data_IF_951461132360
#
_entry.id   IF_951461132360
#
_cell.length_a   1.000
_cell.length_b   1.000
_cell.length_c   1.000
_cell.angle_alpha   90.00
_cell.angle_beta   90.00
_cell.angle_gamma   90.00
#
_symmetry.space_group_name_H-M   'P 1'
#
loop_
_entity.id
_entity.type
_entity.pdbx_description
1 polymer ?
#
# COMPACT_ATOMS: atom_id res chain seq x y z
N UNK A 1 -16.77 12.21 -12.15
CA UNK A 1 -17.57 11.64 -13.18
C UNK A 1 -17.00 10.46 -13.51
N UNK A 2 -16.92 9.16 -13.35
CA UNK A 2 -16.92 8.05 -13.63
C UNK A 2 -16.25 8.23 -14.92
N UNK A 3 -14.90 7.17 -15.37
CA UNK A 3 -14.31 7.40 -16.97
C UNK A 3 -15.24 5.77 -17.52
N UNK A 4 -15.19 6.10 -19.26
CA UNK A 4 -15.28 4.74 -19.14
C UNK A 4 -14.18 3.46 -19.45
N UNK A 5 -14.57 2.36 -19.32
CA UNK A 5 -13.26 1.41 -18.61
C UNK A 5 -13.11 1.20 -17.26
N UNK A 6 -14.10 2.12 -16.79
CA UNK A 6 -14.10 1.51 -15.90
C UNK A 6 -13.78 -0.03 -14.49
N UNK A 7 -12.55 0.02 -13.57
CA UNK A 7 -12.45 -1.64 -13.27
C UNK A 7 -13.21 -1.76 -12.20
N UNK A 8 -13.38 -2.74 -11.90
CA UNK A 8 -13.73 -3.33 -10.46
C UNK A 8 -13.01 -3.85 -9.46
N UNK A 9 -12.87 -3.36 -8.52
CA UNK A 9 -12.29 -3.83 -6.53
C UNK A 9 -12.30 -3.50 -5.64
N UNK A 10 -11.04 -3.13 -5.20
CA UNK A 10 -11.85 -2.67 -3.81
C UNK A 10 -12.33 -1.22 -3.48
N UNK A 11 -13.38 -1.29 -2.25
CA UNK A 11 -14.15 -0.26 -2.16
C UNK A 11 -13.60 0.24 -1.12
N UNK A 12 -13.66 1.84 -1.15
CA UNK A 12 -12.77 2.52 0.23
C UNK A 12 -14.06 3.99 0.31
N UNK A 13 -14.33 3.84 1.71
CA UNK A 13 -15.31 5.50 1.57
C UNK A 13 -13.92 6.21 1.95
N UNK A 14 -14.02 7.33 1.31
CA UNK A 14 -13.78 8.74 1.46
C UNK A 14 -13.73 9.91 2.51
N UNK A 15 -13.48 10.71 2.51
CA UNK A 15 -13.33 12.27 3.38
C UNK A 15 -14.99 12.76 3.51
N UNK A 16 -15.71 12.60 1.91
CA UNK A 16 -17.29 12.73 1.36
C UNK A 16 -17.98 12.13 2.28
N UNK A 17 -17.78 11.19 2.25
CA UNK A 17 -18.76 9.71 2.95
C UNK A 17 -19.47 9.10 2.07
N UNK A 18 -18.67 8.94 1.12
CA UNK A 18 -18.96 8.63 -0.48
C UNK A 18 -18.32 7.12 -0.69
N UNK A 19 -18.70 6.21 -1.39
CA UNK A 19 -18.19 4.76 -1.61
C UNK A 19 -17.65 4.78 -2.99
N UNK A 20 -16.11 4.55 -3.04
CA UNK A 20 -15.24 4.85 -4.15
C UNK A 20 -14.48 3.22 -4.69
N UNK A 21 -14.00 3.65 -5.57
CA UNK A 21 -13.27 2.01 -6.28
C UNK A 21 -11.87 2.21 -6.57
N UNK A 22 -11.30 1.37 -5.85
CA UNK A 22 -9.63 1.29 -6.35
C UNK A 22 -9.91 0.43 -6.74
N UNK A 23 -9.25 0.05 -8.62
CA UNK A 23 -9.41 -1.00 -9.23
C UNK A 23 -8.10 -1.77 -8.77
N UNK A 24 -7.88 -3.07 -8.60
CA UNK A 24 -6.92 -4.07 -8.26
C UNK A 24 -7.04 -4.39 -9.33
N UNK A 25 -5.49 -5.02 -9.01
CA UNK A 25 -4.56 -6.11 -10.68
C UNK A 25 -5.51 -7.09 -10.92
N UNK A 26 -5.66 -6.97 -12.13
CA UNK A 26 -6.63 -8.29 -13.10
C UNK A 26 -6.18 -9.40 -12.08
N UNK A 27 -7.11 -9.87 -11.31
CA UNK A 27 -6.80 -11.92 -11.10
C UNK A 27 -6.61 -12.59 -12.94
N UNK A 28 -6.05 -13.63 -12.37
CA UNK A 28 -5.88 -14.54 -13.37
C UNK A 28 -7.08 -15.66 -13.67
N UNK A 29 -8.42 -14.89 -13.63
CA UNK A 29 -9.89 -15.40 -13.62
C UNK A 29 -9.87 -15.71 -15.09
N UNK A 30 -9.43 -16.23 -15.69
CA UNK A 30 -9.57 -17.09 -17.28
C UNK A 30 -8.41 -17.53 -18.07
N UNK A 31 -8.51 -18.03 -18.90
CA UNK A 31 -6.93 -18.63 -19.60
C UNK A 31 -6.48 -17.55 -20.69
N UNK A 32 -6.51 -16.33 -20.43
CA UNK A 32 -5.40 -15.44 -20.89
C UNK A 32 -4.31 -14.92 -19.42
N UNK A 33 -2.98 -14.90 -20.11
CA UNK A 33 -2.46 -14.46 -19.41
C UNK A 33 -2.61 -13.16 -18.96
N UNK A 34 -2.45 -12.63 -17.38
CA UNK A 34 -2.79 -11.71 -17.36
C UNK A 34 -1.91 -10.36 -17.43
N UNK A 35 -2.42 -9.32 -17.58
CA UNK A 35 -1.89 -8.57 -18.83
C UNK A 35 -0.74 -7.99 -17.05
N UNK A 36 0.74 -7.20 -17.43
CA UNK A 36 1.85 -7.03 -16.40
C UNK A 36 1.44 -5.45 -15.78
N UNK A 37 1.85 -5.26 -14.46
CA UNK A 37 1.44 -4.29 -14.10
C UNK A 37 2.61 -3.51 -14.29
N UNK A 38 1.36 -2.26 -14.54
CA UNK A 38 1.91 -0.89 -15.68
C UNK A 38 2.67 -0.28 -14.72
N UNK A 39 3.91 0.52 -15.64
CA UNK A 39 5.74 0.65 -15.01
C UNK A 39 4.81 2.06 -14.37
N UNK A 40 4.39 2.64 -14.04
CA UNK A 40 3.95 3.77 -13.32
C UNK A 40 3.68 3.26 -12.05
N UNK A 41 2.59 2.27 -12.12
CA UNK A 41 2.41 1.80 -10.98
C UNK A 41 3.66 1.04 -10.40
N UNK A 42 4.37 0.07 -11.32
CA UNK A 42 5.72 -0.40 -10.68
C UNK A 42 6.63 0.36 -9.96
N UNK A 43 6.79 1.54 -10.69
CA UNK A 43 7.35 2.86 -10.19
C UNK A 43 6.85 3.59 -8.71
N UNK A 44 5.63 3.07 -8.52
CA UNK A 44 4.94 3.54 -6.98
C UNK A 44 5.43 2.26 -6.53
N UNK A 45 4.74 0.83 -6.63
CA UNK A 45 5.35 0.16 -5.97
C UNK A 45 6.74 -0.27 -5.00
N UNK A 46 7.96 0.20 -6.37
CA UNK A 46 9.04 0.07 -5.39
C UNK A 46 9.49 1.44 -4.24
N UNK A 47 8.89 2.90 -4.59
CA UNK A 47 8.59 3.43 -3.05
C UNK A 47 8.31 2.76 -1.87
N UNK A 48 6.78 1.81 -2.18
CA UNK A 48 6.66 0.84 -1.20
C UNK A 48 7.46 0.47 -0.84
N UNK A 49 8.26 -0.55 -1.60
CA UNK A 49 9.11 -1.37 -1.21
C UNK A 49 10.38 -0.67 0.18
N UNK A 50 10.80 0.17 -0.63
CA UNK A 50 11.81 0.85 -0.36
C UNK A 50 11.78 2.15 0.86
N UNK A 51 10.35 1.94 1.33
CA UNK A 51 10.06 2.78 2.11
C UNK A 51 10.87 2.60 3.69
N UNK A 52 11.31 3.39 4.57
CA UNK A 52 12.69 3.30 5.35
C UNK A 52 11.36 3.62 6.72
N UNK A 53 10.08 4.50 6.77
CA UNK A 53 9.28 4.40 7.67
C UNK A 53 7.80 4.42 7.73
N UNK A 54 7.41 4.87 8.87
CA UNK A 54 5.57 4.88 8.32
C UNK A 54 5.03 5.78 7.78
N UNK A 55 5.98 7.08 8.00
CA UNK A 55 5.40 7.79 6.79
C UNK A 55 5.82 8.07 5.09
N UNK A 56 6.65 7.44 4.96
CA UNK A 56 7.38 7.38 4.04
C UNK A 56 6.27 5.98 3.06
N UNK A 57 5.85 5.06 3.75
CA UNK A 57 4.98 4.33 3.50
C UNK A 57 3.49 4.66 3.09
N UNK A 58 2.88 5.86 4.26
CA UNK A 58 1.80 6.15 4.01
C UNK A 58 1.60 7.32 2.72
N UNK A 59 2.96 7.76 2.60
CA UNK A 59 3.02 8.72 1.45
C UNK A 59 3.01 7.92 0.00
N UNK A 60 3.90 7.11 -0.13
CA UNK A 60 3.73 6.12 -1.08
C UNK A 60 2.26 4.89 -1.69
N UNK A 61 1.97 5.24 -0.23
CA UNK A 61 0.53 3.82 -0.48
C UNK A 61 -0.61 5.22 -0.88
N UNK A 62 -1.00 6.42 -0.16
CA UNK A 62 -1.35 7.65 -0.65
C UNK A 62 -1.46 7.93 -2.66
N UNK A 63 -0.04 8.07 -2.47
CA UNK A 63 0.02 8.35 -3.97
C UNK A 63 -0.61 7.11 -5.02
N UNK A 64 -0.45 5.64 -4.71
CA UNK A 64 -1.28 4.66 -4.98
C UNK A 64 -2.54 4.81 -5.69
N UNK A 65 -3.29 5.35 -4.40
CA UNK A 65 -4.92 5.25 -4.00
C UNK A 65 -4.88 6.60 -5.06
N UNK A 66 -4.22 7.67 -5.33
CA UNK A 66 -4.67 8.58 -6.01
C UNK A 66 -4.46 8.59 -7.51
N UNK A 67 -3.16 7.46 -7.83
CA UNK A 67 -2.87 7.02 -9.67
C UNK A 67 -4.36 6.26 -9.85
N UNK A 68 -4.84 5.08 -8.61
CA UNK A 68 -5.67 4.19 -8.85
C UNK A 68 -7.35 4.80 -8.80
N UNK A 69 -7.72 5.91 -8.27
CA UNK A 69 -8.97 6.95 -8.57
C UNK A 69 -8.83 7.60 -9.21
N UNK A 70 -7.30 7.88 -10.58
CA UNK A 70 -7.69 8.41 -11.34
C UNK A 70 -7.88 7.91 -12.55
N UNK A 71 -7.89 6.36 -12.61
CA UNK A 71 -8.12 5.06 -13.67
C UNK A 71 -9.74 5.41 -13.78
N UNK A 72 -10.31 4.83 -12.50
CA UNK A 72 -11.67 5.21 -12.43
C UNK A 72 -12.89 6.46 -12.49
N UNK A 73 -12.05 7.33 -12.49
CA UNK A 73 -12.67 8.99 -12.47
C UNK A 73 -11.95 9.87 -12.75
N UNK A 74 -12.62 10.73 -13.77
CA UNK A 74 -12.31 11.90 -13.73
C UNK A 74 -11.92 12.74 -12.79
N UNK A 75 -11.58 13.36 -11.69
CA UNK A 75 -11.33 13.91 -10.59
C UNK A 75 -10.05 14.91 -10.94
N UNK A 76 -10.65 16.75 -10.62
CA UNK A 76 -9.68 17.38 -10.90
C UNK A 76 -9.01 17.88 -9.34
N UNK A 77 -7.53 18.62 -9.13
CA UNK A 77 -7.01 18.65 -8.17
C UNK A 77 -7.63 19.26 -6.72
N UNK A 78 -8.52 19.60 -6.98
CA UNK A 78 -9.39 20.37 -5.98
C UNK A 78 -10.31 19.25 -5.43
N UNK A 79 -10.89 18.41 -6.35
CA UNK A 79 -12.12 17.12 -5.77
C UNK A 79 -10.48 16.21 -4.98
N UNK A 80 -9.62 16.09 -5.44
CA UNK A 80 -8.72 15.19 -4.87
C UNK A 80 -8.49 15.65 -3.31
N UNK A 81 -7.97 17.12 -3.18
CA UNK A 81 -8.26 17.54 -2.47
C UNK A 81 -9.19 17.55 -0.83
N UNK A 82 -10.67 17.77 -1.31
CA UNK A 82 -11.91 17.43 -1.19
C UNK A 82 -11.73 15.88 -0.01
N UNK A 83 -11.85 15.01 -1.22
CA UNK A 83 -11.77 13.18 -0.67
C UNK A 83 -10.59 13.23 0.26
N UNK A 84 -9.51 13.75 0.39
CA UNK A 84 -8.39 12.94 0.98
C UNK A 84 -8.12 14.25 2.14
N UNK A 85 -8.90 15.19 2.59
CA UNK A 85 -8.98 15.61 3.49
C UNK A 85 -9.91 15.64 4.82
N UNK A 86 -9.81 14.58 5.46
CA UNK A 86 -10.18 14.05 6.84
C UNK A 86 -10.08 15.06 7.93
N UNK A 87 -10.62 14.80 8.95
CA UNK A 87 -10.73 15.34 10.17
C UNK A 87 -9.65 14.49 10.96
N UNK A 88 -8.86 15.23 11.68
CA UNK A 88 -7.81 14.74 12.17
C UNK A 88 -8.21 13.14 13.40
N UNK A 89 -8.82 12.77 13.55
CA UNK A 89 -9.46 12.12 13.99
C UNK A 89 -11.08 11.21 13.82
N UNK A 90 -11.00 11.47 12.56
CA UNK A 90 -12.28 10.93 12.09
C UNK A 90 -12.03 9.25 11.48
N UNK A 91 -12.91 8.58 12.28
CA UNK A 91 -11.86 6.84 11.57
C UNK A 91 -12.26 6.86 10.00
N UNK A 92 -12.56 7.49 9.08
CA UNK A 92 -12.76 7.38 7.82
C UNK A 92 -11.13 7.22 7.24
N UNK A 93 -10.46 8.38 7.95
CA UNK A 93 -9.16 8.27 7.33
C UNK A 93 -8.08 7.04 7.57
N UNK A 94 -8.61 6.18 8.99
CA UNK A 94 -7.91 4.89 9.08
C UNK A 94 -8.53 3.44 8.27
N UNK A 95 -9.73 3.96 7.92
CA UNK A 95 -10.63 3.03 6.97
C UNK A 95 -9.60 3.12 5.44
N UNK A 96 -9.65 4.05 5.56
CA UNK A 96 -9.20 5.21 3.86
C UNK A 96 -7.59 3.99 4.08
N UNK A 97 -6.95 4.51 4.92
CA UNK A 97 -5.27 4.08 4.76
C UNK A 97 -5.52 2.96 4.81
N UNK A 98 -6.34 1.88 5.57
CA UNK A 98 -6.23 0.40 5.50
C UNK A 98 -6.59 -0.27 4.17
N UNK A 99 -7.48 0.48 3.28
CA UNK A 99 -8.15 0.56 1.97
C UNK A 99 -7.11 0.64 0.59
N UNK A 100 -5.69 1.54 1.20
CA UNK A 100 -5.04 2.20 0.18
C UNK A 100 -3.68 0.67 0.62
N UNK A 101 -3.44 0.54 1.86
CA UNK A 101 -2.77 -0.51 2.38
C UNK A 101 -2.76 -1.98 1.54
N UNK A 102 -4.38 -2.16 1.64
CA UNK A 102 -4.64 -3.52 1.20
C UNK A 102 -4.96 -3.45 -0.54
N UNK A 103 -4.82 -2.40 -1.25
CA UNK A 103 -4.37 -2.11 -2.34
C UNK A 103 -3.02 -2.53 -2.66
N UNK A 104 -2.05 -1.84 -2.26
CA UNK A 104 -1.05 -1.98 -2.37
C UNK A 104 -0.79 -3.11 -2.14
N UNK A 105 -1.05 -3.99 -1.34
CA UNK A 105 -0.26 -5.33 -1.05
C UNK A 105 -0.81 -6.15 -2.04
N UNK A 106 -1.98 -6.06 -2.35
CA UNK A 106 -2.34 -6.75 -3.83
C UNK A 106 -1.91 -6.54 -5.11
N UNK A 107 -1.00 -5.43 -5.40
CA UNK A 107 -0.62 -4.77 -6.38
C UNK A 107 0.92 -5.48 -6.77
N UNK A 108 1.67 -5.53 -5.00
CA UNK A 108 3.06 -5.80 -4.66
C UNK A 108 2.81 -7.56 -4.67
N UNK A 109 1.97 -8.30 -4.86
CA UNK A 109 1.43 -10.05 -4.72
C UNK A 109 1.96 -10.16 -6.14
N UNK A 110 0.97 -9.12 -7.19
CA UNK A 110 0.76 -9.61 -8.23
C UNK A 110 2.32 -8.99 -8.86
N UNK A 111 2.98 -7.53 -8.39
CA UNK A 111 4.27 -7.46 -8.93
C UNK A 111 5.31 -8.91 -8.72
N UNK A 112 5.48 -9.23 -7.46
CA UNK A 112 6.21 -10.29 -7.35
C UNK A 112 5.61 -11.79 -7.97
N UNK A 113 4.68 -12.07 -8.22
CA UNK A 113 4.09 -13.25 -9.14
C UNK A 113 4.85 -13.00 -10.54
N UNK A 114 4.50 -11.31 -11.29
CA UNK A 114 5.45 -11.63 -12.47
C UNK A 114 6.91 -11.57 -12.34
N UNK A 115 7.40 -11.37 -11.33
CA UNK A 115 9.07 -11.28 -11.15
C UNK A 115 9.50 -12.76 -11.19
N UNK A 116 8.53 -13.76 -10.60
CA UNK A 116 8.98 -15.01 -10.11
C UNK A 116 9.54 -15.29 -9.00
N UNK A 117 9.63 -14.19 -8.25
CA UNK A 117 9.86 -14.29 -6.75
C UNK A 117 8.48 -14.78 -5.77
N UNK A 118 8.49 -16.42 -5.56
CA UNK A 118 8.38 -16.77 -5.25
C UNK A 118 7.79 -16.41 -3.20
N UNK A 119 7.11 -15.40 -2.51
CA UNK A 119 6.43 -15.24 -1.63
C UNK A 119 7.16 -15.07 -0.27
N UNK A 120 8.33 -14.15 -0.21
CA UNK A 120 9.02 -13.11 0.30
C UNK A 120 8.33 -11.98 0.95
N UNK A 121 7.14 -11.75 1.54
CA UNK A 121 5.70 -10.98 2.35
C UNK A 121 6.66 -10.74 3.27
N UNK A 122 7.40 -10.62 4.11
CA UNK A 122 7.63 -10.47 5.35
C UNK A 122 7.47 -8.83 5.52
N UNK A 123 6.37 -8.45 5.51
CA UNK A 123 5.86 -7.44 5.95
C UNK A 123 5.43 -7.78 7.24
N UNK A 124 6.28 -6.76 8.30
CA UNK A 124 6.16 -7.04 9.89
C UNK A 124 4.61 -7.35 10.42
N UNK A 125 5.30 -8.36 11.35
CA UNK A 125 4.00 -8.89 12.57
C UNK A 125 3.46 -7.41 12.98
N UNK A 126 2.08 -7.05 12.84
CA UNK A 126 1.44 -6.21 13.72
C UNK A 126 2.30 -5.53 14.62
N UNK A 127 2.35 -4.48 14.10
CA UNK A 127 3.17 -3.29 15.29
C UNK A 127 2.11 -3.09 16.22
N UNK A 128 2.30 -3.97 17.59
CA UNK A 128 2.15 -3.24 18.44
C UNK A 128 1.90 -1.78 19.22
N UNK A 129 1.00 -1.95 20.28
CA UNK A 129 0.43 0.20 19.62
C UNK A 129 2.22 0.75 21.02
N UNK A 130 3.01 0.27 21.02
CA UNK A 130 4.36 0.69 22.25
C UNK A 130 5.42 1.06 21.69
N UNK A 131 5.58 2.32 21.51
CA UNK A 131 7.29 2.61 20.19
C UNK A 131 8.52 2.10 20.82
N UNK A 132 9.22 2.20 19.17
CA UNK A 132 10.67 2.54 19.44
C UNK A 132 11.37 1.95 19.93
N UNK A 133 11.28 1.91 21.64
CA UNK A 133 11.98 1.09 22.28
C UNK A 133 12.02 -0.77 22.39
N UNK A 134 11.18 -1.07 21.60
CA UNK A 134 11.13 -2.60 21.07
C UNK A 134 12.38 -3.05 20.08
N UNK A 135 12.83 -1.70 18.88
CA UNK A 135 13.71 -2.25 18.25
C UNK A 135 14.82 -1.91 18.12
N UNK A 136 15.25 -1.18 19.45
CA UNK A 136 16.71 -1.05 19.36
C UNK A 136 17.23 -1.84 20.96
N UNK A 137 16.04 -2.53 21.51
CA UNK A 137 16.49 -4.00 22.74
C UNK A 137 16.67 -5.09 21.27
N UNK A 138 16.27 -5.27 20.53
CA UNK A 138 16.26 -6.26 19.68
C UNK A 138 17.77 -6.25 18.68
N UNK A 139 18.11 -4.71 18.01
CA UNK A 139 19.11 -4.10 17.78
C UNK A 139 20.43 -4.58 18.69
N UNK A 140 20.61 -4.12 19.73
CA UNK A 140 21.69 -3.98 20.55
C UNK A 140 21.68 -5.32 21.19
N UNK A 141 20.76 -6.57 21.39
CA UNK A 141 21.32 -7.85 21.73
C UNK A 141 21.81 -8.49 20.34
N UNK A 142 21.58 -8.15 19.22
CA UNK A 142 22.13 -8.92 18.26
C UNK A 142 23.56 -8.07 17.88
N UNK A 143 24.05 -6.70 18.17
CA UNK A 143 25.16 -6.79 18.13
C UNK A 143 26.44 -6.97 19.24
N UNK A 144 26.07 -7.42 20.53
CA UNK A 144 26.32 -7.61 21.91
C UNK A 144 26.80 -9.34 21.96
N UNK A 145 25.98 -10.39 21.18
CA UNK A 145 25.29 -11.15 21.56
C UNK A 145 26.78 -12.47 21.20
N UNK A 146 27.67 -11.81 20.33
CA UNK A 146 28.92 -13.20 20.68
C UNK A 146 29.97 -13.21 21.29
N UNK A 147 29.93 -13.83 22.38
CA UNK A 147 31.17 -14.31 23.09
C UNK A 147 31.90 -14.17 22.42
N UNK A 148 33.34 -13.80 22.31
CA UNK A 148 34.59 -15.08 21.64
C UNK A 148 35.12 -16.21 22.94
N UNK A 149 35.13 -17.41 21.91
CA UNK A 149 35.21 -18.28 22.59
C UNK A 149 36.75 -18.65 22.59
N UNK A 150 37.19 -18.80 23.62
CA UNK A 150 38.24 -20.23 24.48
C UNK A 150 39.55 -20.18 23.31
N UNK A 151 40.65 -19.45 24.27
CA UNK A 151 42.11 -20.27 24.30
C UNK A 151 42.65 -20.43 25.91
#
# INVERSE_FOLDING_TARGET
>A
MRRPGFRSGLSVILADGQRWTLPLPAEADREEIPAPVEEHIRAILEMIREAEDRAELLRAELALGIHLLSINYRLGPEQYQELLSFERSSPMRETSQEAFHRAALAYLRRLNAEEGRADHLVIGERYPPEGLLGLVTQFLRRLWGRSPVSE
#
